data_IF_048004170579
#
_entry.id   IF_048004170579
#
_cell.length_a   1.000
_cell.length_b   1.000
_cell.length_c   1.000
_cell.angle_alpha   90.00
_cell.angle_beta   90.00
_cell.angle_gamma   90.00
#
_symmetry.space_group_name_H-M   'P 1'
#
loop_
_entity.id
_entity.type
_entity.pdbx_description
1 polymer ?
#
# COMPACT_ATOMS: atom_id res chain seq x y z
N UNK A 1 -7.23 14.35 7.64
CA UNK A 1 -6.49 13.72 5.77
C UNK A 1 -5.15 12.92 6.37
N UNK A 2 -5.09 12.21 7.33
CA UNK A 2 -4.02 11.68 7.43
C UNK A 2 -4.10 9.81 7.87
N UNK A 3 -6.04 9.72 8.33
CA UNK A 3 -6.00 8.13 8.23
C UNK A 3 -6.13 7.65 6.86
N UNK A 4 -6.60 8.18 5.80
CA UNK A 4 -6.65 7.70 4.50
C UNK A 4 -5.21 7.37 4.16
N UNK A 5 -4.30 7.81 4.01
CA UNK A 5 -2.72 7.22 3.97
C UNK A 5 -2.36 6.07 3.96
N UNK A 6 -2.35 5.51 5.61
CA UNK A 6 -2.28 4.37 6.07
C UNK A 6 -3.13 3.50 5.35
N UNK A 7 -4.50 3.71 6.10
CA UNK A 7 -5.45 3.01 5.11
C UNK A 7 -5.45 2.57 3.79
N UNK A 8 -5.09 3.30 2.82
CA UNK A 8 -4.65 2.91 1.29
C UNK A 8 -3.53 2.05 1.29
N UNK A 9 -2.02 2.21 2.24
CA UNK A 9 -1.62 1.18 2.23
C UNK A 9 -2.21 -0.28 2.27
N UNK A 10 -2.46 0.34 3.76
CA UNK A 10 -2.94 -1.10 4.45
C UNK A 10 -4.05 -1.95 2.95
N UNK A 11 -5.28 -1.24 2.80
CA UNK A 11 -6.22 -1.29 2.06
C UNK A 11 -5.15 -2.20 0.78
N UNK A 12 -4.77 -1.70 -0.11
CA UNK A 12 -3.76 -2.15 -1.15
C UNK A 12 -2.90 -3.64 -0.95
N UNK A 13 -2.34 -3.15 0.44
CA UNK A 13 -1.57 -4.69 0.82
C UNK A 13 -2.48 -5.55 1.32
N UNK A 14 -3.88 -5.26 1.58
CA UNK A 14 -4.84 -6.60 2.67
C UNK A 14 -5.37 -7.00 1.48
N UNK A 15 -5.11 -6.98 -0.21
CA UNK A 15 -6.43 -7.27 -0.70
C UNK A 15 -5.61 -8.30 -2.11
N UNK A 16 -4.49 -8.15 -1.59
CA UNK A 16 -3.58 -9.11 -2.52
C UNK A 16 -3.95 -10.71 -1.96
N UNK A 17 -4.40 -11.00 -0.74
CA UNK A 17 -4.60 -11.91 -0.06
C UNK A 17 -5.81 -12.66 -0.48
N UNK A 18 -5.45 -13.54 -0.94
CA UNK A 18 -6.66 -14.76 -1.46
C UNK A 18 -6.62 -16.22 -0.79
N UNK A 19 -5.11 -16.50 -0.37
CA UNK A 19 -5.12 -17.32 0.28
C UNK A 19 -3.80 -16.88 1.90
N UNK A 20 -4.36 -16.67 2.47
CA UNK A 20 -3.56 -16.68 4.38
C UNK A 20 -2.02 -17.57 4.57
N UNK A 21 -2.08 -18.45 3.40
CA UNK A 21 -1.32 -19.67 4.07
C UNK A 21 0.03 -19.83 2.75
N UNK A 22 -0.52 -19.16 2.25
CA UNK A 22 0.21 -18.77 0.87
C UNK A 22 1.25 -18.18 0.83
N UNK A 23 2.98 -18.39 0.81
CA UNK A 23 3.70 -16.66 0.64
C UNK A 23 3.00 -16.00 -0.41
N UNK A 24 3.46 -14.40 0.36
CA UNK A 24 2.87 -13.38 -0.93
C UNK A 24 4.71 -13.79 -2.03
N UNK A 25 3.87 -13.33 -3.41
CA UNK A 25 4.74 -13.73 -4.23
C UNK A 25 5.33 -12.27 -4.86
N UNK A 26 6.22 -12.16 -5.63
CA UNK A 26 6.27 -10.98 -6.62
C UNK A 26 5.13 -10.47 -7.64
N UNK A 27 4.64 -11.03 -8.04
CA UNK A 27 3.25 -11.27 -8.90
C UNK A 27 2.09 -9.95 -8.38
N UNK A 28 2.17 -10.78 -6.85
CA UNK A 28 0.89 -10.53 -6.30
C UNK A 28 1.68 -9.05 -5.71
N UNK A 29 2.83 -8.61 -5.49
CA UNK A 29 3.33 -7.33 -5.56
C UNK A 29 2.96 -6.28 -6.51
N UNK A 30 3.38 -7.10 -7.64
CA UNK A 30 3.10 -6.34 -8.74
C UNK A 30 1.35 -5.95 -9.44
N UNK A 31 0.76 -6.82 -8.75
CA UNK A 31 -1.01 -6.23 -9.13
C UNK A 31 -1.35 -5.59 -8.34
N UNK A 32 -1.25 -5.68 -7.18
CA UNK A 32 -1.18 -5.01 -6.08
C UNK A 32 -0.72 -2.94 -6.76
N UNK A 33 0.57 -3.21 -7.19
CA UNK A 33 0.77 -1.84 -7.55
C UNK A 33 0.50 -0.97 -9.25
N UNK A 34 -0.09 -2.48 -9.67
CA UNK A 34 -1.24 -1.63 -11.28
C UNK A 34 -2.46 -1.36 -10.50
N UNK A 35 -3.16 -2.14 -9.41
CA UNK A 35 -4.41 -1.73 -8.66
C UNK A 35 -4.16 0.02 -8.02
N UNK A 36 -3.24 0.05 -7.48
CA UNK A 36 -2.53 1.64 -7.40
C UNK A 36 -2.56 2.53 -7.84
N UNK A 37 -1.53 2.13 -9.30
CA UNK A 37 -1.72 3.00 -10.03
C UNK A 37 -3.55 3.45 -10.89
N UNK A 38 -4.50 2.52 -11.15
CA UNK A 38 -6.10 2.61 -11.43
C UNK A 38 -6.88 3.37 -10.51
N UNK A 39 -6.35 3.27 -9.15
CA UNK A 39 -6.81 4.37 -7.95
C UNK A 39 -6.26 5.77 -8.06
N UNK A 40 -5.22 5.75 -8.12
CA UNK A 40 -4.50 7.22 -8.85
C UNK A 40 -5.01 7.64 -9.40
N UNK A 41 -5.72 6.88 -10.66
CA UNK A 41 -6.50 7.88 -12.15
C UNK A 41 -7.51 8.33 -12.18
N UNK A 42 -8.29 7.08 -11.53
CA UNK A 42 -9.81 6.90 -11.51
C UNK A 42 -10.16 7.71 -10.08
N UNK A 43 -9.66 7.41 -8.79
CA UNK A 43 -9.73 8.08 -7.80
C UNK A 43 -10.78 6.71 -6.79
N UNK A 44 -10.96 5.79 -7.38
CA UNK A 44 -11.69 5.20 -6.59
C UNK A 44 -11.08 3.22 -7.21
N UNK A 45 -11.27 2.44 -6.63
CA UNK A 45 -11.61 0.88 -7.06
C UNK A 45 -13.00 0.54 -7.17
N UNK A 46 -13.40 -0.25 -8.18
CA UNK A 46 -14.42 -1.19 -8.11
C UNK A 46 -15.37 -1.65 -6.75
N UNK A 47 -14.28 -2.35 -5.86
CA UNK A 47 -14.49 -2.90 -5.05
C UNK A 47 -14.69 -1.89 -3.70
N UNK A 48 -14.17 -0.96 -3.58
CA UNK A 48 -13.65 0.08 -2.47
C UNK A 48 -14.97 0.14 -1.28
N UNK A 49 -15.92 -0.21 -1.62
CA UNK A 49 -17.32 -0.69 -0.47
C UNK A 49 -17.57 -1.67 -0.56
N UNK A 50 -17.04 -2.57 -1.12
CA UNK A 50 -17.66 -4.08 -0.63
C UNK A 50 -16.97 -4.66 0.93
N UNK A 51 -17.36 -5.52 1.49
CA UNK A 51 -16.62 -6.37 2.31
C UNK A 51 -15.73 -7.48 1.51
N UNK A 52 -14.89 -7.64 3.04
CA UNK A 52 -13.94 -8.30 2.39
C UNK A 52 -14.19 -9.52 1.54
N UNK A 53 -15.06 -10.07 2.22
CA UNK A 53 -15.25 -11.69 1.83
C UNK A 53 -15.97 -11.32 0.32
N UNK A 54 -16.71 -10.47 -0.35
CA UNK A 54 -16.99 -10.01 -1.31
C UNK A 54 -15.92 -9.55 -2.89
N UNK A 55 -15.28 -8.78 -2.34
CA UNK A 55 -14.00 -8.00 -2.62
C UNK A 55 -13.32 -8.97 -3.93
N UNK A 56 -12.93 -10.50 -3.28
CA UNK A 56 -12.35 -11.38 -4.50
C UNK A 56 -13.57 -11.69 -5.93
N UNK A 57 -14.84 -12.11 -5.81
CA UNK A 57 -15.40 -11.83 -6.75
C UNK A 57 -15.87 -10.69 -7.66
N UNK A 58 -15.88 -9.22 -7.08
CA UNK A 58 -16.03 -8.15 -7.47
C UNK A 58 -15.06 -7.74 -8.89
N UNK A 59 -13.31 -7.95 -7.74
CA UNK A 59 -11.99 -7.78 -8.73
C UNK A 59 -12.36 -9.21 -9.78
N UNK A 60 -12.79 -10.19 -9.99
CA UNK A 60 -12.66 -10.86 -11.01
C UNK A 60 -13.77 -10.51 -11.88
N UNK A 61 -14.85 -10.14 -11.43
CA UNK A 61 -15.61 -10.12 -12.66
C UNK A 61 -15.67 -8.53 -13.05
N UNK A 62 -15.05 -7.14 -12.20
CA UNK A 62 -14.94 -6.41 -12.80
C UNK A 62 -13.51 -6.27 -13.87
N UNK A 63 -12.72 -7.45 -13.65
CA UNK A 63 -11.70 -7.70 -14.87
C UNK A 63 -12.01 -8.31 -16.13
N UNK A 64 -13.04 -9.10 -15.81
CA UNK A 64 -13.33 -9.77 -16.87
C UNK A 64 -14.19 -9.22 -17.69
N UNK A 65 -15.28 -8.26 -17.22
CA UNK A 65 -16.26 -7.33 -17.82
C UNK A 65 -15.17 -6.30 -18.40
N UNK A 66 -14.24 -5.91 -18.59
CA UNK A 66 -13.28 -4.91 -18.64
C UNK A 66 -13.33 -3.50 -18.13
N UNK A 67 -14.36 -3.13 -17.16
CA UNK A 67 -15.17 -2.32 -16.13
C UNK A 67 -14.27 -1.64 -15.34
N UNK A 68 -12.23 -2.33 -15.23
CA UNK A 68 -11.59 -1.86 -14.23
C UNK A 68 -10.99 -0.87 -15.51
N UNK A 69 -10.96 -1.16 -16.17
CA UNK A 69 -9.79 -0.49 -17.24
C UNK A 69 -10.74 0.70 -18.05
N UNK A 70 -11.58 0.59 -17.81
CA UNK A 70 -12.50 1.41 -18.68
C UNK A 70 -12.14 2.77 -19.10
N UNK A 71 -12.11 3.65 -20.42
CA UNK A 71 -11.65 5.31 -19.84
C UNK A 71 -10.05 5.22 -19.93
N UNK A 72 -9.66 3.93 -19.83
CA UNK A 72 -7.65 3.64 -19.52
C UNK A 72 -7.26 3.26 -20.91
N UNK A 73 -5.92 3.89 -21.09
CA UNK A 73 -5.16 3.14 -22.47
C UNK A 73 -5.47 1.39 -22.55
N UNK A 74 -4.99 0.95 -23.13
CA UNK A 74 -4.98 -0.31 -23.51
C UNK A 74 -3.38 -1.09 -23.04
N UNK A 75 -2.28 -0.22 -22.98
CA UNK A 75 -1.50 -1.08 -21.62
C UNK A 75 -1.84 -1.01 -20.74
N UNK A 76 -3.14 -0.66 -20.06
CA UNK A 76 -3.41 -1.03 -18.71
C UNK A 76 -3.93 -2.69 -18.41
N UNK A 77 -4.37 -2.95 -19.83
CA UNK A 77 -4.83 -4.30 -19.65
C UNK A 77 -3.34 -5.15 -20.25
N UNK A 78 -2.36 -4.77 -21.09
CA UNK A 78 -0.91 -5.88 -21.32
C UNK A 78 -0.55 -5.57 -20.02
N UNK A 79 -0.64 -4.81 -19.03
CA UNK A 79 0.27 -4.84 -18.13
C UNK A 79 -0.27 -5.97 -17.28
N UNK A 80 -1.74 -5.70 -16.71
CA UNK A 80 -2.48 -7.00 -16.27
C UNK A 80 -2.14 -8.59 -16.94
N UNK A 81 -2.22 -8.86 -17.97
CA UNK A 81 -1.90 -9.75 -18.71
C UNK A 81 -0.44 -10.57 -18.45
N UNK A 82 0.61 -9.39 -18.45
CA UNK A 82 1.86 -9.64 -18.08
C UNK A 82 2.22 -10.11 -17.02
N UNK A 83 1.17 -9.43 -15.88
CA UNK A 83 1.34 -9.81 -14.30
C UNK A 83 0.62 -11.56 -13.75
N UNK A 84 -0.51 -11.61 -14.93
CA UNK A 84 -1.69 -12.75 -14.49
C UNK A 84 -1.44 -13.77 -15.11
N UNK A 85 -0.56 -13.88 -16.90
CA UNK A 85 -0.03 -14.50 -17.39
C UNK A 85 0.27 -16.28 -16.68
N UNK A 86 1.07 -16.08 -15.85
CA UNK A 86 1.72 -17.10 -15.19
C UNK A 86 0.77 -17.58 -14.00
N UNK A 87 1.71 -18.27 -13.32
CA UNK A 87 0.96 -18.68 -11.98
C UNK A 87 1.67 -17.76 -10.49
N UNK A 88 1.11 -17.15 -9.83
CA UNK A 88 1.27 -16.84 -8.82
C UNK A 88 3.04 -16.76 -8.01
N UNK A 89 3.72 -18.49 -7.84
CA UNK A 89 4.76 -18.66 -7.26
C UNK A 89 5.76 -18.58 -8.70
N UNK A 90 5.39 -18.44 -10.04
CA UNK A 90 6.74 -18.36 -10.80
C UNK A 90 7.25 -16.92 -10.67
N UNK A 91 8.74 -16.73 -11.04
CA UNK A 91 9.36 -15.71 -10.80
C UNK A 91 8.90 -14.98 -11.88
N UNK A 92 9.33 -13.06 -11.80
CA UNK A 92 9.26 -12.44 -12.76
C UNK A 92 10.59 -12.40 -13.85
N UNK A 93 11.01 -12.54 -14.71
CA UNK A 93 12.20 -12.49 -16.03
C UNK A 93 12.10 -11.41 -15.79
N UNK A 94 13.56 -11.25 -16.35
CA UNK A 94 13.82 -9.35 -16.72
C UNK A 94 13.28 -9.44 -17.79
N UNK A 95 12.85 -10.06 -18.48
CA UNK A 95 12.31 -9.03 -19.90
C UNK A 95 10.81 -8.77 -19.75
N UNK A 96 10.62 -9.49 -18.58
CA UNK A 96 8.82 -8.75 -18.12
C UNK A 96 8.87 -7.83 -17.44
N UNK A 97 10.65 -7.57 -16.93
CA UNK A 97 10.51 -6.30 -16.20
C UNK A 97 10.49 -5.55 -17.30
N UNK A 98 11.02 -5.29 -18.16
CA UNK A 98 11.64 -4.58 -19.18
C UNK A 98 10.18 -4.34 -20.29
N UNK A 99 9.34 -5.58 -20.64
CA UNK A 99 8.10 -5.18 -21.11
C UNK A 99 7.29 -4.41 -19.95
N UNK A 100 7.26 -4.36 -18.63
CA UNK A 100 6.28 -3.60 -17.92
C UNK A 100 7.06 -2.28 -17.71
N UNK A 101 8.30 -1.63 -18.22
CA UNK A 101 8.84 -0.89 -18.11
C UNK A 101 8.64 0.28 -19.36
N UNK A 102 8.59 -0.85 -20.42
CA UNK A 102 7.83 0.05 -21.74
C UNK A 102 6.99 0.53 -21.97
N UNK A 103 5.66 -0.46 -21.34
CA UNK A 103 4.38 0.20 -21.20
C UNK A 103 4.39 0.94 -20.26
N UNK A 104 5.01 1.41 -18.95
CA UNK A 104 4.37 2.49 -18.54
C UNK A 104 4.84 3.69 -18.48
N UNK A 105 6.27 3.69 -19.54
CA UNK A 105 6.71 4.86 -20.39
C UNK A 105 5.56 5.20 -21.26
N UNK A 106 4.76 4.28 -22.19
CA UNK A 106 4.09 4.27 -22.97
C UNK A 106 2.88 5.02 -22.50
N UNK A 107 2.63 4.69 -21.09
CA UNK A 107 1.32 5.73 -20.60
C UNK A 107 2.20 6.85 -19.85
N UNK A 108 2.82 6.99 -19.39
CA UNK A 108 3.85 8.65 -19.34
C UNK A 108 3.47 9.10 -20.25
N UNK A 109 4.12 9.11 -21.37
CA UNK A 109 4.54 9.40 -22.65
C UNK A 109 2.68 10.10 -23.12
N UNK A 110 1.78 9.30 -23.60
CA UNK A 110 0.57 9.37 -24.32
C UNK A 110 -0.31 10.50 -23.04
N UNK A 111 -0.33 9.35 -22.20
CA UNK A 111 -1.52 10.19 -20.99
C UNK A 111 -0.90 11.30 -20.21
N UNK A 112 0.57 11.33 -19.61
CA UNK A 112 0.94 12.36 -18.65
C UNK A 112 1.55 13.54 -19.50
N UNK A 113 1.87 12.89 -21.13
CA UNK A 113 2.55 14.22 -21.81
C UNK A 113 4.15 14.49 -21.17
N UNK A 114 4.46 13.61 -20.51
CA UNK A 114 6.38 13.74 -20.20
C UNK A 114 6.87 13.44 -20.99
N UNK A 115 7.49 15.04 -21.53
CA UNK A 115 8.42 15.11 -22.66
C UNK A 115 9.59 14.64 -22.23
N UNK A 116 10.19 14.87 -20.65
CA UNK A 116 10.97 15.14 -20.13
C UNK A 116 11.06 14.14 -18.81
N UNK A 117 11.95 13.53 -18.70
CA UNK A 117 12.36 12.54 -17.30
C UNK A 117 12.42 13.14 -16.67
N UNK A 118 13.83 13.84 -16.93
CA UNK A 118 14.58 14.69 -15.71
C UNK A 118 13.50 15.82 -15.29
N UNK A 119 13.35 16.63 -15.93
CA UNK A 119 12.06 17.66 -15.31
C UNK A 119 10.88 17.33 -14.37
N UNK A 120 10.11 15.98 -14.57
CA UNK A 120 9.33 16.02 -13.82
C UNK A 120 9.11 15.56 -12.72
N UNK A 121 10.50 15.11 -12.12
CA UNK A 121 10.69 14.63 -11.04
C UNK A 121 10.82 15.67 -9.48
N UNK A 122 9.42 15.83 -9.77
CA UNK A 122 9.11 17.39 -8.46
C UNK A 122 9.63 17.47 -7.06
N UNK A 123 10.90 16.39 -6.96
CA UNK A 123 10.94 16.04 -5.39
C UNK A 123 11.92 17.39 -5.83
N UNK A 124 12.50 18.16 -6.02
CA UNK A 124 12.93 19.45 -6.00
C UNK A 124 12.25 20.68 -5.93
N UNK A 125 10.89 20.76 -6.17
CA UNK A 125 9.41 21.49 -6.29
C UNK A 125 8.92 21.84 -4.63
N UNK A 126 9.49 23.20 -4.21
CA UNK A 126 8.14 23.54 -3.06
C UNK A 126 6.98 23.25 -3.09
N UNK A 127 5.92 22.16 -2.79
CA UNK A 127 4.72 22.41 -2.72
C UNK A 127 3.91 24.07 -2.71
N UNK A 128 2.68 24.27 -3.20
CA UNK A 128 2.76 25.79 -3.50
C UNK A 128 1.47 25.46 -2.18
N UNK A 129 1.13 27.29 -2.00
CA UNK A 129 0.68 26.97 -0.65
C UNK A 129 -0.98 26.36 -0.81
N UNK A 130 -1.81 26.13 -1.86
CA UNK A 130 -2.02 25.42 -2.44
C UNK A 130 -2.64 23.65 -1.91
N UNK A 131 -1.19 23.30 -2.46
CA UNK A 131 -1.00 21.98 -1.99
C UNK A 131 -0.88 21.46 -0.76
N UNK A 132 -0.32 22.06 -0.11
CA UNK A 132 -0.19 22.55 1.44
C UNK A 132 -1.58 22.13 2.14
N UNK A 133 -1.52 20.89 3.08
CA UNK A 133 -3.09 20.27 3.52
C UNK A 133 -2.93 21.87 4.53
N UNK A 134 -3.84 22.44 4.88
CA UNK A 134 -4.08 23.32 6.06
C UNK A 134 -4.93 22.94 6.74
N UNK A 135 -3.85 22.92 8.21
CA UNK A 135 -4.50 22.80 9.14
C UNK A 135 -5.20 23.36 10.23
N UNK A 136 -6.34 23.23 10.08
CA UNK A 136 -7.51 24.21 10.81
C UNK A 136 -7.20 24.06 12.78
N UNK A 137 -5.80 24.21 13.03
CA UNK A 137 -5.83 24.16 14.50
C UNK A 137 -6.65 25.36 15.52
N UNK A 138 -7.62 24.35 15.52
CA UNK A 138 -8.86 25.04 16.48
C UNK A 138 -8.37 24.28 17.50
N UNK A 139 -7.93 24.58 18.52
CA UNK A 139 -7.75 23.61 19.47
C UNK A 139 -9.25 24.27 20.02
N UNK A 140 -10.55 23.66 20.10
CA UNK A 140 -11.73 23.97 21.18
C UNK A 140 -10.95 23.46 22.46
N UNK A 141 -11.13 24.48 23.16
CA UNK A 141 -10.63 24.66 24.64
C UNK A 141 -11.36 23.23 25.71
N UNK A 142 -10.62 22.33 25.97
CA UNK A 142 -11.05 21.89 26.76
C UNK A 142 -12.14 22.13 27.68
N UNK A 143 -13.20 21.43 28.00
CA UNK A 143 -14.13 22.05 28.97
C UNK A 143 -13.73 21.12 29.90
N UNK A 144 -13.37 21.06 30.85
CA UNK A 144 -12.26 19.72 32.20
C UNK A 144 -13.32 19.01 32.57
N UNK A 145 -14.76 18.95 31.69
CA UNK A 145 -15.44 18.18 32.61
C UNK A 145 -15.69 16.46 31.80
N UNK A 146 -15.49 16.05 31.34
CA UNK A 146 -15.62 14.92 30.92
C UNK A 146 -14.65 14.28 30.30
N UNK A 147 -13.36 14.63 30.90
CA UNK A 147 -11.89 13.10 30.95
C UNK A 147 -12.70 12.12 32.35
N UNK A 148 -13.11 11.25 31.95
CA UNK A 148 -12.92 10.01 32.63
C UNK A 148 -11.02 10.10 32.51
N UNK A 149 -10.30 10.16 33.71
CA UNK A 149 -9.03 9.59 33.84
C UNK A 149 -8.82 8.62 33.32
N UNK A 150 -8.30 8.00 32.48
CA UNK A 150 -7.96 6.72 31.82
C UNK A 150 -5.83 6.79 32.65
N UNK A 151 -6.47 6.65 33.56
CA UNK A 151 -5.16 6.68 34.38
C UNK A 151 -3.90 5.54 33.04
N UNK A 152 -3.04 5.82 32.38
CA UNK A 152 -2.51 5.26 31.70
C UNK A 152 -1.42 4.50 32.88
N UNK A 153 -1.25 3.38 32.68
CA UNK A 153 -0.94 2.28 33.62
C UNK A 153 0.71 2.36 33.21
N UNK A 154 1.94 2.75 33.98
CA UNK A 154 3.36 2.57 33.69
C UNK A 154 3.45 1.07 33.26
N UNK A 155 3.99 0.48 32.34
CA UNK A 155 4.22 -0.66 32.33
C UNK A 155 6.04 -0.59 32.66
N UNK A 156 5.95 -0.61 33.85
CA UNK A 156 7.29 -0.92 34.41
C UNK A 156 7.42 -1.55 35.51
N UNK A 157 8.01 -3.04 35.52
CA UNK A 157 8.79 -4.17 36.62
C UNK A 157 9.95 -4.12 35.94
N UNK A 158 10.50 -3.17 36.94
CA UNK A 158 12.23 -3.91 36.71
C UNK A 158 11.92 -4.73 38.18
N UNK A 159 13.03 -5.54 37.57
CA UNK A 159 13.75 -6.86 38.73
C UNK A 159 13.10 -7.85 39.68
N UNK A 160 13.89 -8.89 38.88
CA UNK A 160 14.02 -9.78 39.75
C UNK A 160 15.90 -10.15 39.67
N UNK A 161 16.55 -9.34 40.45
CA UNK A 161 17.71 -9.73 41.05
C UNK A 161 18.21 -10.93 41.59
N UNK A 162 18.38 -11.70 41.10
CA UNK A 162 18.71 -13.27 41.74
C UNK A 162 20.68 -13.16 41.27
N UNK A 163 21.44 -11.80 42.01
CA UNK A 163 23.06 -12.63 42.31
C UNK A 163 22.62 -13.06 43.93
N UNK A 164 23.16 -14.52 43.73
CA UNK A 164 23.58 -15.15 44.99
C UNK A 164 25.13 -15.41 44.77
N UNK A 165 26.31 -15.38 45.17
CA UNK A 165 27.46 -15.25 44.53
C UNK A 165 27.82 -16.62 45.54
N UNK A 166 29.33 -17.10 44.96
CA UNK A 166 30.36 -17.50 45.47
C UNK A 166 30.41 -18.83 45.49
N UNK A 167 30.91 -19.59 44.20
CA UNK A 167 32.21 -20.54 44.44
C UNK A 167 32.52 -21.42 46.18
N UNK A 168 32.17 -22.88 45.97
CA UNK A 168 34.11 -23.76 46.04
C UNK A 168 33.48 -24.97 45.19
N UNK A 169 34.68 -25.85 44.78
CA UNK A 169 35.47 -27.05 44.99
C UNK A 169 34.73 -27.44 44.16
N UNK A 170 35.93 -28.29 43.31
CA UNK A 170 36.32 -29.56 42.70
C UNK A 170 36.15 -31.05 43.17
N UNK A 171 36.52 -32.26 42.35
CA UNK A 171 36.89 -33.78 42.34
C UNK A 171 35.64 -34.15 43.31
N UNK A 172 35.46 -35.28 42.98
CA UNK A 172 36.10 -36.77 42.98
C UNK A 172 35.79 -37.47 41.85
#
# INVERSE_FOLDING_TARGET
>A
MRQGFFEITVGIFCHVYTNFLDPISCRDELEAWLYLFVYLVKGTLPWDKDRYDDVKWTKIQTINCGELFEELPLQYHKLLDIITNKSSVDPVSEHEYDELEQLTLEISRSVGRVEDEEDNMDFERDPTDDEIPRFIIERKPNNREDLHEEVTQPSCSEEEDTTFGSDDKFEV
#
